data_IF_701147209846
#
_entry.id   IF_701147209846
#
_cell.length_a   1.000
_cell.length_b   1.000
_cell.length_c   1.000
_cell.angle_alpha   90.00
_cell.angle_beta   90.00
_cell.angle_gamma   90.00
#
_symmetry.space_group_name_H-M   'P 1'
#
loop_
_entity.id
_entity.type
_entity.pdbx_description
1 polymer ?
#
# COMPACT_ATOMS: atom_id res chain seq x y z
N UNK A 1 -36.37 -12.43 -45.84
CA UNK A 1 -36.88 -11.98 -44.00
C UNK A 1 -36.45 -13.56 -43.52
N UNK A 2 -34.65 -13.96 -43.10
CA UNK A 2 -35.04 -15.16 -42.34
C UNK A 2 -34.86 -14.40 -40.92
N UNK A 3 -35.89 -15.78 -39.55
CA UNK A 3 -35.12 -15.20 -38.21
C UNK A 3 -33.91 -15.86 -37.97
N UNK A 4 -33.23 -15.80 -37.25
CA UNK A 4 -32.47 -16.57 -36.31
C UNK A 4 -32.52 -17.20 -35.30
N UNK A 5 -32.10 -19.08 -35.41
CA UNK A 5 -32.65 -19.41 -34.18
C UNK A 5 -31.79 -19.25 -33.16
N UNK A 6 -32.78 -19.63 -31.79
CA UNK A 6 -31.81 -19.16 -30.60
C UNK A 6 -31.48 -20.62 -30.11
N UNK A 7 -30.00 -20.76 -30.16
CA UNK A 7 -29.47 -21.37 -29.22
C UNK A 7 -29.41 -21.66 -27.83
N UNK A 8 -30.08 -22.55 -27.17
CA UNK A 8 -30.33 -22.85 -25.61
C UNK A 8 -28.41 -23.53 -24.96
N UNK A 9 -27.64 -22.60 -24.81
CA UNK A 9 -27.20 -23.11 -23.82
C UNK A 9 -27.17 -23.80 -22.73
N UNK A 10 -27.33 -24.77 -22.24
CA UNK A 10 -27.87 -25.24 -20.38
C UNK A 10 -26.36 -25.48 -20.01
N UNK A 11 -25.81 -24.46 -18.76
CA UNK A 11 -24.86 -24.82 -17.96
C UNK A 11 -25.70 -25.79 -17.17
N UNK A 12 -24.50 -26.81 -17.26
CA UNK A 12 -24.30 -27.40 -15.85
C UNK A 12 -23.51 -26.39 -14.97
N UNK A 13 -24.46 -26.67 -13.64
CA UNK A 13 -23.38 -26.13 -12.60
C UNK A 13 -21.78 -27.06 -12.24
N UNK A 14 -20.94 -26.47 -12.24
CA UNK A 14 -19.57 -26.63 -11.80
C UNK A 14 -19.78 -26.87 -10.23
N UNK A 15 -19.50 -27.83 -9.93
CA UNK A 15 -19.54 -28.00 -8.25
C UNK A 15 -17.87 -27.70 -8.17
N UNK A 16 -18.15 -26.59 -7.86
CA UNK A 16 -16.90 -25.95 -6.90
C UNK A 16 -16.18 -27.09 -5.66
N UNK A 17 -15.35 -27.25 -5.54
CA UNK A 17 -14.92 -28.22 -4.49
C UNK A 17 -14.65 -27.41 -3.00
N UNK A 18 -15.59 -28.03 -2.28
CA UNK A 18 -15.48 -27.58 -0.55
C UNK A 18 -14.15 -27.68 -0.18
N UNK A 19 -13.50 -26.95 -0.13
CA UNK A 19 -12.21 -26.32 0.35
C UNK A 19 -12.40 -26.34 2.57
N UNK A 20 -13.25 -27.10 2.91
CA UNK A 20 -12.82 -26.68 4.49
C UNK A 20 -11.50 -26.71 4.81
N UNK A 21 -11.61 -24.96 4.95
CA UNK A 21 -10.69 -24.18 5.69
C UNK A 21 -11.53 -23.87 7.53
N UNK A 22 -11.10 -24.71 7.89
CA UNK A 22 -10.98 -24.53 9.89
C UNK A 22 -9.43 -23.68 9.89
N UNK A 23 -9.64 -22.25 10.18
CA UNK A 23 -9.25 -21.64 10.69
C UNK A 23 -9.09 -21.94 12.16
N UNK A 24 -7.86 -21.99 12.55
CA UNK A 24 -8.22 -22.61 14.51
C UNK A 24 -8.38 -21.37 14.69
N UNK A 25 -8.63 -20.35 15.92
CA UNK A 25 -8.26 -19.51 16.60
C UNK A 25 -7.87 -19.65 18.50
N UNK A 26 -7.03 -19.41 18.60
CA UNK A 26 -6.59 -19.63 19.36
C UNK A 26 -7.51 -19.21 20.98
N UNK A 27 -7.62 -19.92 22.02
CA UNK A 27 -8.79 -19.84 22.70
C UNK A 27 -8.51 -18.55 23.51
N UNK A 28 -7.14 -18.56 23.72
CA UNK A 28 -6.55 -17.31 24.88
C UNK A 28 -5.79 -16.47 24.27
N UNK A 29 -5.96 -15.48 24.52
CA UNK A 29 -5.26 -14.15 24.06
C UNK A 29 -3.68 -14.26 24.32
N UNK A 30 -3.06 -14.02 23.89
CA UNK A 30 -1.89 -14.33 23.70
C UNK A 30 -0.79 -13.07 24.89
N UNK A 31 0.17 -13.56 25.92
CA UNK A 31 0.64 -12.27 26.62
C UNK A 31 1.29 -11.84 25.83
N UNK A 32 2.40 -10.63 25.92
CA UNK A 32 3.56 -9.98 25.70
C UNK A 32 4.08 -10.45 24.47
N UNK A 33 4.82 -10.59 23.71
CA UNK A 33 5.71 -11.31 22.60
C UNK A 33 7.44 -10.87 23.28
N UNK A 34 8.14 -12.31 23.91
CA UNK A 34 9.65 -12.53 24.19
C UNK A 34 10.19 -11.53 23.20
N UNK A 35 11.41 -11.31 23.64
CA UNK A 35 12.42 -10.71 22.75
C UNK A 35 12.93 -11.99 21.45
N UNK A 36 13.11 -13.12 21.69
CA UNK A 36 13.23 -13.83 21.01
C UNK A 36 12.28 -14.09 19.70
N UNK A 37 11.31 -14.01 20.15
CA UNK A 37 10.24 -13.98 19.10
C UNK A 37 9.97 -13.17 18.43
N UNK A 38 10.16 -11.68 18.79
CA UNK A 38 10.67 -10.18 18.02
C UNK A 38 11.92 -10.24 17.18
N UNK A 39 12.86 -11.02 17.51
CA UNK A 39 13.86 -11.01 16.83
C UNK A 39 13.66 -12.16 15.55
N UNK A 40 12.55 -13.04 15.69
CA UNK A 40 12.61 -14.52 14.57
C UNK A 40 11.98 -13.53 13.91
N UNK A 41 10.74 -13.00 14.40
CA UNK A 41 9.48 -12.09 13.04
C UNK A 41 10.68 -10.97 12.43
N UNK A 42 11.41 -10.19 12.85
CA UNK A 42 12.52 -9.74 12.07
C UNK A 42 13.62 -9.69 11.34
N UNK A 43 14.21 -11.16 11.77
CA UNK A 43 14.40 -12.11 11.00
C UNK A 43 13.81 -12.56 9.45
N UNK A 44 12.48 -13.19 9.39
CA UNK A 44 11.75 -13.64 8.74
C UNK A 44 11.36 -11.98 7.88
N UNK A 45 11.14 -11.17 8.08
CA UNK A 45 10.95 -9.97 7.22
C UNK A 45 11.92 -9.77 6.40
N UNK A 46 13.23 -9.85 6.88
CA UNK A 46 14.55 -9.67 6.39
C UNK A 46 15.16 -8.28 6.34
N UNK A 47 14.44 -7.45 7.50
CA UNK A 47 15.00 -6.30 7.97
C UNK A 47 15.82 -6.14 9.14
N UNK A 48 16.24 -5.34 8.98
CA UNK A 48 17.02 -4.53 10.11
C UNK A 48 16.29 -3.95 11.59
N UNK A 49 14.91 -3.76 11.69
CA UNK A 49 14.04 -3.05 12.22
C UNK A 49 14.07 -4.40 13.90
N UNK A 50 13.83 -3.05 14.90
CA UNK A 50 13.64 -3.35 16.26
C UNK A 50 12.75 -4.03 16.60
N UNK A 51 11.71 -5.01 16.14
CA UNK A 51 10.69 -4.79 16.09
C UNK A 51 9.72 -5.22 17.61
N UNK A 52 11.28 -5.40 18.86
CA UNK A 52 11.00 -5.19 20.10
C UNK A 52 10.05 -3.87 20.66
N UNK A 53 10.17 -3.12 19.55
CA UNK A 53 10.02 -1.51 19.93
C UNK A 53 8.14 -1.17 19.17
N UNK A 54 7.76 -2.34 18.82
CA UNK A 54 6.70 -2.31 18.44
C UNK A 54 5.48 -3.14 19.32
N UNK A 55 4.47 -3.49 19.31
CA UNK A 55 3.34 -4.43 19.37
C UNK A 55 3.36 -5.82 18.87
N UNK A 56 4.46 -6.38 18.96
CA UNK A 56 5.09 -7.83 18.47
C UNK A 56 3.80 -8.20 18.36
N UNK A 57 3.16 -8.39 19.75
CA UNK A 57 2.14 -9.50 20.11
C UNK A 57 0.74 -9.39 19.07
N UNK A 58 0.79 -8.47 19.06
CA UNK A 58 -0.26 -7.85 17.97
C UNK A 58 -0.16 -8.96 16.51
N UNK A 59 0.91 -8.83 16.18
CA UNK A 59 1.58 -9.46 14.62
C UNK A 59 1.00 -11.03 14.90
N UNK A 60 1.35 -11.42 16.23
CA UNK A 60 1.71 -12.54 16.47
C UNK A 60 0.28 -13.70 16.72
N UNK A 61 -0.47 -12.39 17.67
CA UNK A 61 -1.70 -12.99 17.66
C UNK A 61 -2.89 -11.66 17.29
N UNK A 62 -3.15 -11.59 15.88
CA UNK A 62 -3.70 -10.81 14.77
C UNK A 62 -4.88 -10.38 15.47
N UNK A 63 -5.75 -10.47 16.93
CA UNK A 63 -6.81 -10.29 17.59
C UNK A 63 -6.88 -8.94 17.85
N UNK A 64 -7.71 -8.24 17.39
CA UNK A 64 -8.37 -6.64 18.32
C UNK A 64 -7.50 -5.54 17.73
N UNK A 65 -7.79 -4.49 18.23
CA UNK A 65 -7.62 -2.90 17.34
C UNK A 65 -6.04 -2.79 17.34
N UNK A 66 -5.24 -3.39 17.27
CA UNK A 66 -3.94 -3.11 17.26
C UNK A 66 -3.23 -3.86 15.94
N UNK A 67 -3.81 -4.87 16.03
CA UNK A 67 -3.78 -5.81 14.68
C UNK A 67 -3.98 -4.91 13.81
N UNK A 68 -6.08 -4.66 13.51
CA UNK A 68 -6.75 -4.04 12.53
C UNK A 68 -5.55 -2.80 12.17
N UNK A 69 -5.57 -1.70 13.05
CA UNK A 69 -4.35 -1.12 12.72
C UNK A 69 -3.31 -1.06 12.12
N UNK A 70 -2.07 -1.59 12.44
CA UNK A 70 -1.37 -1.60 11.69
C UNK A 70 -1.65 -2.62 10.20
N UNK A 71 -2.44 -3.77 10.06
CA UNK A 71 -3.17 -3.65 8.61
C UNK A 71 -3.29 -3.33 7.87
N UNK A 72 -4.34 -1.97 8.38
CA UNK A 72 -5.00 -0.73 7.50
C UNK A 72 -3.79 0.02 7.05
N UNK A 73 -2.78 0.66 8.35
CA UNK A 73 -1.65 0.91 7.50
C UNK A 73 -0.86 0.31 6.43
N UNK A 74 -0.60 -0.89 6.47
CA UNK A 74 -0.14 -1.69 6.02
C UNK A 74 -0.13 -1.95 4.29
N UNK A 75 -1.83 -1.85 4.45
CA UNK A 75 -2.42 -1.65 3.14
C UNK A 75 -2.03 -0.69 1.97
N UNK A 76 -2.01 0.56 2.84
CA UNK A 76 -1.70 1.75 2.34
C UNK A 76 -0.02 2.39 2.10
N UNK A 77 0.41 1.52 2.73
CA UNK A 77 2.36 1.63 2.67
C UNK A 77 2.60 0.24 1.53
N UNK A 78 1.71 -0.80 1.60
CA UNK A 78 2.22 -2.00 0.39
C UNK A 78 1.38 -1.49 -0.89
N UNK A 79 0.33 -0.80 -0.95
CA UNK A 79 0.05 -0.02 -2.07
C UNK A 79 0.83 0.73 -2.69
N UNK A 80 1.78 1.91 -1.80
CA UNK A 80 2.71 2.89 -2.20
C UNK A 80 3.76 2.27 -2.98
N UNK A 81 4.77 1.14 -1.85
CA UNK A 81 5.81 0.37 -2.48
C UNK A 81 5.42 -0.36 -3.93
N UNK A 82 4.15 -1.19 -3.97
CA UNK A 82 3.94 -1.53 -5.47
C UNK A 82 3.34 -1.07 -6.49
N UNK A 83 2.80 0.13 -6.52
CA UNK A 83 2.49 1.09 -7.27
C UNK A 83 4.21 1.42 -7.99
N UNK A 84 4.85 1.96 -7.13
CA UNK A 84 6.09 2.70 -6.84
C UNK A 84 7.59 1.58 -7.68
N UNK A 85 7.61 0.25 -7.49
CA UNK A 85 7.61 -0.87 -8.67
C UNK A 85 6.86 -1.17 -9.81
N UNK A 86 5.73 -1.07 -9.91
CA UNK A 86 4.92 -1.30 -11.04
C UNK A 86 5.38 -0.46 -12.18
N UNK A 87 5.53 1.04 -11.58
CA UNK A 87 5.57 2.02 -12.95
C UNK A 87 7.32 1.67 -13.08
N UNK A 88 8.50 1.82 -12.50
CA UNK A 88 10.17 1.30 -12.35
C UNK A 88 10.17 -0.24 -13.15
N UNK A 89 9.36 -0.93 -12.99
CA UNK A 89 9.04 -2.33 -13.93
C UNK A 89 8.41 -2.27 -15.29
N UNK A 90 7.50 -1.47 -15.25
CA UNK A 90 6.69 -0.89 -16.95
C UNK A 90 7.89 0.21 -17.67
N UNK A 91 8.61 0.81 -17.07
CA UNK A 91 9.43 1.86 -17.35
C UNK A 91 10.87 0.91 -18.12
N UNK A 92 10.89 -0.19 -17.47
CA UNK A 92 12.16 -0.66 -17.97
C UNK A 92 11.75 -1.96 -18.84
N UNK A 93 10.41 -2.27 -19.27
CA UNK A 93 9.94 -3.59 -19.94
C UNK A 93 10.12 -4.51 -18.87
N UNK A 94 10.31 -4.26 -17.85
CA UNK A 94 10.21 -5.95 -16.81
C UNK A 94 9.12 -6.81 -17.06
N UNK A 95 9.13 -8.16 -17.25
CA UNK A 95 8.16 -8.99 -17.16
C UNK A 95 7.45 -9.33 -15.81
N UNK A 96 7.70 -9.07 -14.46
CA UNK A 96 7.20 -9.45 -13.22
C UNK A 96 5.83 -8.50 -13.61
N UNK A 97 5.89 -7.54 -13.78
CA UNK A 97 4.17 -7.01 -13.81
C UNK A 97 3.66 -6.89 -14.75
N UNK A 98 3.86 -7.59 -16.34
CA UNK A 98 3.53 -7.86 -17.70
C UNK A 98 2.28 -8.26 -17.66
N UNK A 99 1.28 -7.67 -18.25
CA UNK A 99 -0.41 -7.88 -17.78
C UNK A 99 -0.96 -8.15 -16.25
N UNK A 100 0.07 -7.70 -15.34
CA UNK A 100 -0.79 -7.70 -14.28
C UNK A 100 -1.47 -6.01 -13.57
N UNK A 101 -2.61 -5.71 -13.25
CA UNK A 101 -2.87 -4.70 -12.88
C UNK A 101 -2.28 -4.07 -11.75
N UNK A 102 -2.69 -3.08 -10.54
CA UNK A 102 -1.68 -3.03 -9.03
C UNK A 102 -3.09 -3.32 -8.45
N UNK A 103 -3.96 -3.92 -8.08
CA UNK A 103 -4.82 -4.66 -7.91
C UNK A 103 -4.52 -6.28 -8.04
N UNK A 104 -3.85 -6.39 -9.02
CA UNK A 104 -3.86 -7.71 -8.99
C UNK A 104 -2.34 -8.19 -8.42
N UNK A 105 -1.38 -7.58 -7.91
CA UNK A 105 -0.07 -7.50 -7.07
C UNK A 105 -0.35 -7.41 -5.75
N UNK A 106 -1.45 -6.56 -5.40
CA UNK A 106 -2.12 -6.55 -3.65
C UNK A 106 -2.77 -7.44 -3.24
N UNK A 107 -3.24 -8.22 -4.07
CA UNK A 107 -4.75 -9.21 -4.39
C UNK A 107 -4.43 -10.06 -2.78
N UNK A 108 -5.65 -10.35 -2.16
CA UNK A 108 -5.26 -11.40 -0.92
C UNK A 108 -4.53 -12.62 -1.25
N UNK A 109 -5.09 -13.44 -2.28
CA UNK A 109 -4.54 -14.62 -3.03
C UNK A 109 -3.18 -14.47 -3.13
N UNK A 110 -2.20 -13.22 -3.77
CA UNK A 110 -1.06 -12.94 -4.38
C UNK A 110 -0.58 -13.02 -2.70
N UNK A 111 -1.25 -12.19 -1.94
CA UNK A 111 -0.33 -11.92 -0.80
C UNK A 111 -0.30 -13.28 0.31
N UNK A 112 -1.21 -13.96 0.38
CA UNK A 112 -1.16 -14.99 0.85
C UNK A 112 -0.42 -16.18 0.06
N UNK A 113 -0.20 -16.01 -1.13
CA UNK A 113 0.90 -16.90 -1.71
C UNK A 113 2.05 -16.77 -1.33
N UNK A 114 2.43 -15.26 -0.92
CA UNK A 114 3.83 -15.24 -1.21
C UNK A 114 4.27 -15.24 0.25
N UNK A 115 3.46 -15.19 1.95
CA UNK A 115 3.70 -15.36 3.00
C UNK A 115 4.10 -16.78 3.04
N UNK A 116 3.57 -17.87 2.51
CA UNK A 116 3.94 -18.78 2.56
C UNK A 116 5.26 -19.53 3.30
N UNK A 117 6.42 -18.86 2.09
CA UNK A 117 7.71 -18.56 2.29
C UNK A 117 8.47 -18.05 2.92
N UNK A 118 8.17 -17.24 3.91
CA UNK A 118 9.01 -16.32 4.46
C UNK A 118 9.09 -16.86 5.74
N UNK A 119 8.96 -17.92 6.95
CA UNK A 119 9.04 -18.27 7.88
C UNK A 119 8.17 -17.27 8.82
N UNK A 120 7.39 -16.09 8.12
CA UNK A 120 6.25 -15.55 9.60
C UNK A 120 5.51 -16.60 10.30
N UNK A 121 4.78 -17.47 9.00
CA UNK A 121 3.70 -18.14 9.41
C UNK A 121 3.88 -19.20 10.49
N UNK A 122 5.17 -19.78 10.47
CA UNK A 122 5.88 -20.78 11.36
C UNK A 122 6.03 -20.24 12.89
N UNK A 123 5.60 -18.99 13.20
CA UNK A 123 6.01 -18.17 14.61
C UNK A 123 4.40 -17.93 14.75
N UNK A 124 3.94 -18.57 14.23
CA UNK A 124 2.42 -19.06 14.97
C UNK A 124 1.94 -19.93 15.42
N UNK A 125 1.00 -19.75 16.57
CA UNK A 125 0.74 -20.67 17.38
C UNK A 125 -0.77 -21.56 16.87
N UNK A 126 -1.31 -20.80 15.93
CA UNK A 126 -1.95 -20.98 14.83
C UNK A 126 -2.45 -20.95 13.25
N UNK A 127 -2.93 -21.31 12.79
CA UNK A 127 -3.77 -21.42 11.33
C UNK A 127 -4.31 -20.14 10.98
N UNK A 128 -3.62 -19.65 9.91
CA UNK A 128 -4.74 -18.23 9.59
C UNK A 128 -4.97 -18.70 8.07
N UNK A 129 -6.41 -18.06 8.12
CA UNK A 129 -7.05 -18.14 6.91
C UNK A 129 -6.39 -17.34 5.93
N UNK A 130 -7.07 -17.59 4.46
CA UNK A 130 -5.92 -16.84 3.68
C UNK A 130 -6.16 -15.24 3.48
N UNK A 131 -7.23 -15.08 3.60
CA UNK A 131 -7.47 -13.43 3.91
C UNK A 131 -6.76 -13.07 5.07
N UNK A 132 -6.88 -13.41 6.20
CA UNK A 132 -5.69 -13.33 7.49
C UNK A 132 -4.24 -13.25 7.12
N UNK A 133 -3.84 -14.69 6.34
CA UNK A 133 -2.14 -14.26 5.60
C UNK A 133 -2.30 -12.92 4.78
N UNK A 134 -3.01 -12.58 3.98
CA UNK A 134 -2.65 -11.46 3.96
C UNK A 134 -2.88 -10.76 4.60
N UNK A 135 -3.25 -9.77 5.39
CA UNK A 135 -3.77 -8.91 6.26
C UNK A 135 -2.57 -9.01 7.17
N UNK A 136 -1.69 -10.20 7.78
CA UNK A 136 -0.68 -10.32 8.49
C UNK A 136 0.68 -9.95 7.36
N UNK A 137 0.38 -9.84 6.17
CA UNK A 137 2.01 -9.33 5.34
C UNK A 137 1.61 -8.22 5.47
N UNK A 138 0.57 -7.32 4.99
CA UNK A 138 0.05 -5.65 5.35
C UNK A 138 0.62 -5.21 6.95
N UNK A 139 0.58 -5.64 7.99
CA UNK A 139 0.75 -5.47 9.32
C UNK A 139 2.27 -5.43 9.71
N UNK A 140 3.00 -6.59 8.68
CA UNK A 140 4.52 -6.59 8.79
C UNK A 140 5.01 -5.79 8.59
N UNK A 141 4.67 -5.00 7.17
CA UNK A 141 4.79 -4.26 6.46
C UNK A 141 4.88 -2.83 7.01
N UNK A 142 3.64 -2.43 8.10
CA UNK A 142 3.47 -1.32 8.90
C UNK A 142 4.20 -1.79 10.18
N UNK A 143 4.28 -2.49 10.43
CA UNK A 143 5.14 -3.01 11.65
C UNK A 143 6.98 -2.34 11.43
N UNK A 144 7.44 -2.94 10.36
CA UNK A 144 8.73 -2.63 9.99
C UNK A 144 8.75 -1.01 9.70
N UNK A 145 8.07 -0.07 8.97
CA UNK A 145 7.79 1.08 8.63
C UNK A 145 7.62 1.73 10.12
N UNK A 146 7.39 1.42 10.75
CA UNK A 146 7.18 2.01 12.35
C UNK A 146 8.47 2.14 13.14
N UNK A 147 9.40 1.54 13.23
CA UNK A 147 10.82 0.93 13.40
C UNK A 147 11.84 1.37 12.38
N UNK A 148 12.00 0.91 11.39
CA UNK A 148 12.97 1.50 10.17
C UNK A 148 12.46 2.43 9.15
N UNK A 149 11.34 2.67 9.16
CA UNK A 149 10.84 3.47 8.07
C UNK A 149 10.92 2.72 6.82
N UNK A 150 10.94 3.53 5.59
CA UNK A 150 10.94 3.15 4.19
C UNK A 150 12.22 1.55 4.18
N UNK A 151 13.10 1.97 4.45
CA UNK A 151 14.20 1.12 4.17
C UNK A 151 13.73 -0.16 5.26
N UNK A 152 13.04 -0.63 5.94
CA UNK A 152 12.65 -1.91 6.50
C UNK A 152 11.48 -2.18 5.73
N UNK A 153 10.53 -0.84 5.56
CA UNK A 153 9.65 -1.11 4.80
C UNK A 153 9.57 -2.01 3.70
N UNK A 154 10.17 -1.77 3.01
CA UNK A 154 10.68 -1.96 1.38
C UNK A 154 11.19 -3.56 1.71
N UNK A 155 12.57 -3.41 2.63
CA UNK A 155 12.98 -5.04 2.95
C UNK A 155 12.44 -6.00 3.55
N UNK A 156 11.03 -5.62 4.11
CA UNK A 156 9.39 -6.63 4.38
C UNK A 156 8.69 -6.72 3.29
N UNK A 157 8.56 -5.76 2.54
CA UNK A 157 7.72 -6.05 1.14
C UNK A 157 8.86 -7.02 0.16
N UNK A 158 9.75 -6.59 -0.11
CA UNK A 158 10.13 -7.53 -0.75
C UNK A 158 10.81 -9.32 -0.45
N UNK A 159 10.76 -9.34 0.77
CA UNK A 159 10.44 -10.86 1.34
C UNK A 159 9.05 -11.13 1.51
N UNK A 160 8.43 -11.04 1.58
CA UNK A 160 7.01 -11.33 1.85
C UNK A 160 6.20 -11.04 0.78
N UNK A 161 6.48 -10.26 -0.21
CA UNK A 161 5.59 -10.15 -1.92
C UNK A 161 6.45 -10.22 -2.80
N UNK A 162 7.47 -9.57 -3.66
CA UNK A 162 7.64 -10.07 -4.59
C UNK A 162 9.49 -9.62 -4.35
N UNK A 163 10.13 -10.60 -4.34
CA UNK A 163 11.73 -10.28 -4.64
C UNK A 163 12.43 -9.27 -5.48
N UNK A 164 11.53 -8.88 -6.50
CA UNK A 164 12.38 -7.45 -7.30
C UNK A 164 11.88 -6.33 -6.68
N UNK A 165 11.50 -6.22 -5.12
CA UNK A 165 11.41 -4.67 -4.94
C UNK A 165 12.44 -4.64 -4.00
N UNK A 166 13.22 -5.49 -3.76
CA UNK A 166 14.93 -5.26 -3.45
C UNK A 166 15.85 -4.60 -4.46
N UNK A 167 15.80 -4.61 -5.31
CA UNK A 167 16.37 -4.44 -6.37
C UNK A 167 16.16 -2.96 -6.36
N UNK A 168 14.69 -2.41 -6.18
CA UNK A 168 14.31 -1.06 -6.52
C UNK A 168 14.38 -0.15 -5.35
N UNK A 169 14.42 -0.84 -4.03
CA UNK A 169 14.38 -0.09 -2.68
C UNK A 169 15.04 0.93 -2.66
N UNK A 170 15.97 1.08 -3.28
CA UNK A 170 17.12 2.63 -3.70
C UNK A 170 16.75 3.60 -3.87
N UNK A 171 15.68 3.56 -5.16
CA UNK A 171 14.78 3.90 -6.07
C UNK A 171 13.31 4.77 -5.31
N UNK A 172 13.09 3.63 -4.43
CA UNK A 172 12.05 3.93 -3.29
C UNK A 172 12.60 4.92 -2.27
N UNK A 173 13.77 4.95 -1.47
CA UNK A 173 13.77 5.74 -1.00
C UNK A 173 14.53 7.01 -1.13
N UNK A 174 15.37 7.15 -2.62
CA UNK A 174 16.40 8.26 -2.65
C UNK A 174 15.77 8.99 -3.65
N UNK A 175 14.39 8.59 -4.52
CA UNK A 175 14.27 8.83 -5.65
C UNK A 175 15.66 8.72 -7.29
N UNK A 176 15.28 8.63 -8.25
CA UNK A 176 15.74 8.40 -9.19
C UNK A 176 16.45 9.21 -9.99
N UNK A 177 15.26 10.55 -9.96
CA UNK A 177 15.27 11.16 -11.47
C UNK A 177 15.01 12.81 -11.17
N UNK A 178 16.21 13.22 -10.26
CA UNK A 178 16.01 14.95 -9.54
C UNK A 178 16.00 15.90 -10.57
N UNK A 179 16.12 15.70 -12.14
CA UNK A 179 15.71 16.50 -12.89
C UNK A 179 14.52 16.39 -13.63
N UNK A 180 13.51 15.42 -13.16
CA UNK A 180 12.51 15.24 -14.07
C UNK A 180 11.61 16.29 -14.17
N UNK A 181 11.10 16.20 -15.42
CA UNK A 181 10.37 17.90 -15.58
C UNK A 181 8.85 17.30 -15.57
N UNK A 182 7.37 18.12 -15.41
CA UNK A 182 6.22 17.73 -15.67
C UNK A 182 6.17 17.02 -16.89
N UNK A 183 5.93 15.48 -16.99
CA UNK A 183 5.33 15.59 -18.41
C UNK A 183 4.10 15.48 -18.53
N UNK A 184 3.76 15.32 -20.17
CA UNK A 184 2.65 16.11 -21.23
C UNK A 184 1.58 15.30 -20.07
N UNK A 185 0.26 15.80 -20.07
CA UNK A 185 -0.72 14.59 -19.34
C UNK A 185 -1.30 13.79 -19.83
N UNK A 186 -1.46 13.74 -21.67
CA UNK A 186 -1.63 12.63 -22.22
C UNK A 186 -0.87 11.54 -22.41
N UNK A 187 0.57 11.90 -21.71
CA UNK A 187 1.51 10.97 -21.55
C UNK A 187 1.42 9.60 -20.45
N UNK A 188 1.79 8.27 -20.69
CA UNK A 188 1.75 7.06 -19.87
C UNK A 188 2.32 7.71 -18.66
N UNK A 189 3.42 8.28 -18.58
CA UNK A 189 4.61 8.63 -17.20
C UNK A 189 3.45 9.34 -16.45
N UNK A 190 2.40 10.42 -17.03
CA UNK A 190 1.73 11.60 -16.00
C UNK A 190 0.71 10.79 -15.67
N UNK A 191 0.09 9.73 -15.87
CA UNK A 191 -0.89 8.98 -15.43
C UNK A 191 -0.45 7.81 -14.82
N UNK A 192 0.97 7.53 -14.76
CA UNK A 192 1.64 6.55 -13.83
C UNK A 192 1.85 7.40 -12.63
N UNK A 193 2.63 8.60 -12.65
CA UNK A 193 2.67 9.71 -11.55
C UNK A 193 1.20 9.77 -10.95
N UNK A 194 0.47 9.88 -11.49
CA UNK A 194 -0.94 10.12 -10.72
C UNK A 194 -1.30 9.54 -9.70
N UNK A 195 -1.55 8.09 -10.71
CA UNK A 195 -1.98 6.69 -9.52
C UNK A 195 -0.51 7.13 -8.90
N UNK A 196 0.47 6.93 -8.69
CA UNK A 196 1.81 6.82 -7.34
C UNK A 196 1.54 7.59 -6.39
N UNK A 197 1.30 8.80 -7.08
CA UNK A 197 0.78 9.58 -5.97
C UNK A 197 -0.28 9.67 -5.48
N UNK A 198 -1.31 9.24 -5.67
CA UNK A 198 -2.62 9.00 -4.82
C UNK A 198 -2.38 7.76 -4.10
N UNK A 199 -1.49 6.68 -3.68
CA UNK A 199 -1.22 6.08 -3.23
C UNK A 199 0.14 6.86 -1.60
N UNK A 200 0.64 7.48 -2.75
CA UNK A 200 1.58 8.38 -1.67
C UNK A 200 0.94 9.40 -0.89
N UNK A 201 -0.48 9.52 -0.96
CA UNK A 201 -1.16 10.85 -0.64
C UNK A 201 -2.20 9.67 0.56
N UNK A 202 -2.61 8.41 -0.01
CA UNK A 202 -2.95 7.49 0.77
C UNK A 202 -2.39 7.06 1.90
N UNK A 203 -0.71 6.60 1.71
CA UNK A 203 0.06 6.30 2.86
C UNK A 203 0.04 7.11 3.85
N UNK A 204 0.53 8.49 3.24
CA UNK A 204 0.67 9.93 3.97
C UNK A 204 -0.55 10.37 5.17
N UNK A 205 -1.92 10.41 4.69
CA UNK A 205 -2.59 10.37 5.17
C UNK A 205 -3.09 8.92 6.71
N UNK A 206 -2.75 7.93 5.98
CA UNK A 206 -2.56 6.83 6.93
C UNK A 206 -1.27 7.26 8.12
N UNK A 207 -0.71 7.35 8.13
CA UNK A 207 0.22 7.30 8.60
C UNK A 207 0.32 8.50 9.55
N UNK A 208 -0.39 9.86 8.87
CA UNK A 208 -0.73 10.44 10.41
C UNK A 208 -1.87 10.73 11.11
N UNK A 209 -2.90 9.56 10.27
CA UNK A 209 -3.98 8.55 11.15
C UNK A 209 -4.11 8.30 12.44
N UNK A 210 -2.90 7.10 12.16
CA UNK A 210 -2.18 6.05 12.96
C UNK A 210 -1.75 6.91 14.19
N UNK A 211 -0.95 7.97 13.49
CA UNK A 211 -0.21 8.77 14.76
C UNK A 211 -1.26 9.78 15.66
N UNK A 212 -2.05 10.69 15.15
CA UNK A 212 -2.84 10.93 15.78
C UNK A 212 -4.25 10.44 16.35
N UNK A 213 -4.77 9.48 15.96
CA UNK A 213 -6.05 9.10 16.15
C UNK A 213 -6.07 7.63 16.63
N UNK A 214 -7.05 7.17 17.99
CA UNK A 214 -6.54 5.92 18.45
C UNK A 214 -7.83 5.05 17.57
N UNK A 215 -8.26 5.51 16.65
CA UNK A 215 -9.85 4.97 16.43
C UNK A 215 -9.58 3.15 15.80
N UNK A 216 -10.37 2.66 15.50
CA UNK A 216 -10.55 1.22 14.68
C UNK A 216 -10.47 1.84 13.02
N UNK A 217 -10.05 0.51 12.66
CA UNK A 217 -10.16 0.72 10.79
C UNK A 217 -11.31 1.79 10.00
N UNK A 218 -12.71 1.02 10.65
CA UNK A 218 -13.70 1.57 10.10
C UNK A 218 -13.28 2.92 10.68
N UNK A 219 -13.16 4.07 11.44
CA UNK A 219 -12.53 5.50 11.69
C UNK A 219 -11.70 5.68 10.91
N UNK A 220 -10.75 5.17 11.12
CA UNK A 220 -10.22 5.57 10.58
C UNK A 220 -9.92 5.85 8.39
N UNK A 221 -10.65 4.93 8.22
CA UNK A 221 -11.24 5.15 6.83
C UNK A 221 -11.81 5.95 6.39
N UNK A 222 -13.22 6.27 7.60
CA UNK A 222 -14.07 7.36 7.28
C UNK A 222 -13.07 8.42 7.11
N UNK A 223 -11.96 8.71 8.21
CA UNK A 223 -11.24 10.03 8.38
C UNK A 223 -10.37 10.09 6.94
N UNK A 224 -10.00 9.42 6.55
CA UNK A 224 -8.86 9.32 5.42
C UNK A 224 -9.65 9.63 4.15
N UNK A 225 -10.85 8.89 3.81
CA UNK A 225 -11.35 9.42 2.86
C UNK A 225 -12.13 11.11 3.07
N UNK A 226 -12.22 11.22 4.23
CA UNK A 226 -12.18 13.16 4.46
C UNK A 226 -11.11 13.88 3.84
N UNK A 227 -10.31 13.29 3.94
CA UNK A 227 -8.86 14.12 4.12
C UNK A 227 -8.57 13.73 2.22
N UNK A 228 -8.96 13.25 2.05
CA UNK A 228 -8.50 12.58 0.51
C UNK A 228 -9.55 12.87 -0.75
N UNK A 229 -10.94 13.80 -0.06
CA UNK A 229 -11.90 13.82 -0.93
C UNK A 229 -11.21 15.27 -2.16
N UNK A 230 -11.60 14.55 -3.37
CA UNK A 230 -10.97 15.80 -4.43
C UNK A 230 -11.50 16.80 -4.28
N UNK A 231 -12.42 17.49 -3.55
CA UNK A 231 -12.68 18.94 -2.75
C UNK A 231 -11.66 19.49 -2.06
N UNK A 232 -10.76 18.68 -1.21
CA UNK A 232 -9.76 19.31 -0.43
C UNK A 232 -8.41 19.66 -1.08
N UNK A 233 -8.15 18.36 -2.43
CA UNK A 233 -7.36 18.28 -3.32
C UNK A 233 -6.75 19.59 -4.05
N UNK A 234 -8.28 19.80 -4.50
CA UNK A 234 -8.28 20.86 -5.57
C UNK A 234 -8.16 22.33 -5.83
N UNK A 235 -7.99 23.24 -4.29
CA UNK A 235 -7.19 24.24 -4.04
C UNK A 235 -5.70 24.32 -4.55
N UNK A 236 -4.57 22.50 -4.24
CA UNK A 236 -3.55 22.81 -4.29
C UNK A 236 -3.50 22.17 -5.60
N UNK A 237 -4.06 22.26 -6.59
CA UNK A 237 -3.77 22.16 -8.21
C UNK A 237 -3.59 23.40 -9.04
N UNK A 238 -2.18 23.35 -9.37
CA UNK A 238 -1.59 23.97 -10.17
C UNK A 238 -2.23 24.22 -11.61
N UNK A 239 -2.18 25.30 -12.14
CA UNK A 239 -2.67 25.66 -13.80
C UNK A 239 -2.03 24.81 -14.36
N UNK A 240 -2.51 23.93 -15.48
CA UNK A 240 -1.34 23.25 -15.93
C UNK A 240 -0.93 23.74 -17.07
N UNK A 241 0.27 23.64 -17.13
CA UNK A 241 1.32 24.53 -18.53
C UNK A 241 -0.05 24.06 -20.21
N UNK A 242 0.67 25.01 -20.72
CA UNK A 242 0.07 25.04 -21.91
C UNK A 242 -0.86 24.26 -23.03
N UNK A 243 -0.15 22.83 -22.77
CA UNK A 243 -0.24 21.70 -23.60
C UNK A 243 -1.36 21.12 -23.35
N UNK A 244 -1.85 21.17 -21.95
CA UNK A 244 -3.39 20.70 -21.30
C UNK A 244 -4.34 21.12 -21.05
N UNK A 245 -5.48 20.88 -22.39
CA UNK A 245 -6.81 21.74 -22.52
C UNK A 245 -8.05 21.31 -21.65
N UNK A 246 -8.05 20.06 -20.88
CA UNK A 246 -8.49 19.56 -19.89
C UNK A 246 -9.16 20.30 -18.44
N UNK A 247 -9.89 20.64 -18.14
CA UNK A 247 -9.93 21.41 -16.83
C UNK A 247 -11.17 21.00 -15.73
N UNK A 248 -11.04 19.86 -16.23
CA UNK A 248 -12.80 18.97 -15.42
C UNK A 248 -12.00 18.75 -13.99
N UNK A 249 -12.64 18.59 -12.60
CA UNK A 249 -12.17 18.63 -11.48
C UNK A 249 -11.36 17.85 -11.12
N UNK A 250 -11.92 16.14 -12.20
CA UNK A 250 -10.99 15.14 -11.40
C UNK A 250 -9.70 15.48 -12.39
N UNK A 251 -9.69 15.63 -13.68
CA UNK A 251 -8.72 16.03 -14.07
C UNK A 251 -7.22 17.18 -13.33
N UNK A 252 -8.08 18.06 -12.67
CA UNK A 252 -7.31 18.89 -11.44
C UNK A 252 -6.75 18.42 -10.68
N UNK A 253 -7.52 16.99 -10.00
CA UNK A 253 -7.00 16.14 -9.10
C UNK A 253 -6.02 14.77 -9.41
N UNK A 254 -5.94 14.72 -10.79
CA UNK A 254 -4.98 13.82 -11.26
C UNK A 254 -3.74 14.80 -11.18
N UNK A 255 -3.61 16.00 -11.81
CA UNK A 255 -2.27 17.01 -11.41
C UNK A 255 -1.58 17.29 -10.16
N UNK A 256 -2.84 17.06 -9.06
CA UNK A 256 -2.38 17.48 -7.40
C UNK A 256 -1.58 15.97 -7.00
N UNK A 257 -1.88 14.78 -7.93
CA UNK A 257 -1.51 13.52 -7.73
C UNK A 257 -0.72 13.02 -8.13
N UNK A 258 0.11 13.57 -9.65
CA UNK A 258 0.98 13.72 -10.56
C UNK A 258 2.12 14.09 -9.82
N UNK A 259 1.51 15.62 -9.24
CA UNK A 259 2.89 16.52 -8.36
C UNK A 259 3.32 15.24 -7.51
N UNK A 260 2.72 14.98 -6.44
CA UNK A 260 3.33 13.82 -5.25
C UNK A 260 3.86 12.85 -6.05
N UNK A 261 3.18 11.94 -7.35
CA UNK A 261 4.14 11.15 -7.97
C UNK A 261 5.33 11.45 -8.69
N UNK A 262 5.66 12.52 -9.02
CA UNK A 262 6.49 13.12 -9.80
C UNK A 262 8.19 13.96 -8.39
N UNK A 263 7.50 13.75 -7.34
CA UNK A 263 8.32 14.24 -5.98
C UNK A 263 8.67 12.49 -5.59
N UNK A 264 8.25 11.82 -5.30
CA UNK A 264 8.24 10.24 -5.12
C UNK A 264 9.56 9.81 -6.45
N UNK A 265 9.48 10.00 -7.63
CA UNK A 265 10.56 9.72 -8.32
C UNK A 265 11.57 10.80 -8.33
N UNK A 266 11.52 12.24 -8.24
CA UNK A 266 12.54 12.99 -7.88
C UNK A 266 13.61 12.81 -6.54
N UNK A 267 12.87 12.50 -5.11
CA UNK A 267 13.78 12.96 -4.06
C UNK A 267 13.05 11.25 -3.12
N UNK A 268 12.46 10.56 -3.81
CA UNK A 268 12.24 9.32 -2.50
C UNK A 268 10.63 9.57 -2.07
N UNK A 269 11.17 8.30 -1.35
CA UNK A 269 9.41 8.20 -0.04
C UNK A 269 9.60 9.35 0.80
N UNK A 270 10.43 9.50 1.68
CA UNK A 270 9.97 10.77 3.00
C UNK A 270 10.16 11.84 1.99
N UNK A 271 10.77 12.27 0.83
CA UNK A 271 9.89 13.90 0.60
C UNK A 271 8.74 13.52 -0.41
N UNK A 272 8.56 12.69 -0.64
CA UNK A 272 7.08 12.78 -1.15
C UNK A 272 5.86 12.97 -0.37
N UNK A 273 6.03 11.81 0.89
CA UNK A 273 5.17 11.93 1.90
C UNK A 273 5.06 13.00 2.73
N UNK A 274 6.20 13.88 2.87
CA UNK A 274 6.19 15.16 3.66
C UNK A 274 5.38 16.07 2.73
N UNK A 275 5.54 15.99 1.60
CA UNK A 275 4.82 17.10 0.74
C UNK A 275 3.24 16.65 0.22
N UNK A 276 2.93 15.41 1.01
CA UNK A 276 1.45 14.86 0.66
C UNK A 276 1.19 15.35 2.18
N UNK A 277 1.58 15.42 3.20
CA UNK A 277 1.47 15.78 4.44
C UNK A 277 1.08 17.23 4.06
N UNK A 278 1.87 18.00 3.71
CA UNK A 278 1.25 19.29 3.40
C UNK A 278 0.36 19.66 2.42
N UNK A 279 -0.03 18.88 1.88
CA UNK A 279 -1.11 18.97 1.23
C UNK A 279 -2.31 18.75 2.05
N UNK A 280 -1.88 17.49 2.35
CA UNK A 280 -3.39 17.38 3.19
C UNK A 280 -3.64 17.89 4.75
N UNK A 281 -3.12 18.71 5.16
CA UNK A 281 -2.93 19.22 6.46
C UNK A 281 -2.09 20.88 6.08
N UNK A 282 -2.71 21.71 5.29
CA UNK A 282 -2.36 23.38 4.88
C UNK A 282 -2.01 23.99 6.46
N UNK A 283 -0.80 24.49 6.50
CA UNK A 283 -0.77 25.05 7.83
C UNK A 283 -2.03 26.11 7.74
N UNK A 284 -2.51 26.52 9.60
CA UNK A 284 -3.59 26.86 9.13
C UNK A 284 -3.05 28.50 8.83
N UNK A 285 -3.49 29.09 7.43
CA UNK A 285 -2.95 30.57 6.99
C UNK A 285 -3.35 30.90 8.37
N UNK A 286 -2.84 32.17 9.10
CA UNK A 286 -3.13 32.37 10.24
C UNK A 286 -3.78 34.05 9.29
N UNK A 287 -5.13 34.29 10.30
CA UNK A 287 -6.50 34.90 10.92
C UNK A 287 -4.35 36.19 11.04
N UNK A 288 -4.60 36.69 9.95
CA UNK A 288 -3.65 38.19 10.29
C UNK A 288 -3.62 39.14 11.19
N UNK A 289 -3.05 38.90 12.29
CA UNK A 289 -3.36 40.17 13.74
C UNK A 289 -2.70 41.24 13.11
#
# INVERSE_FOLDING_TARGET
MVRPATLKLSARPVEEPEVSSSATVPAVRRGPATHDEAWALTRALGGRARLDLVDTAALLDPRGRHFQRLEWLGDSLLDHVTAHHRLLASARGAGCCSGRTHADLVSDDDLCAAVRGSGVLELLDWTPSAHRQADLVEACVAAAWLVGGWPDAAAAASRLVHPSFAAEAATLIEGSHPHLAEPPCSSELFRGAATLGSYVLEAAASLDLVARHPGDEGDLTARRHLLLAGGRLLPHARRPSGSCRSRGRRHLVDHVQASVGLEQLRAGADRAVAVARQLLWPPAHGVRS
#
